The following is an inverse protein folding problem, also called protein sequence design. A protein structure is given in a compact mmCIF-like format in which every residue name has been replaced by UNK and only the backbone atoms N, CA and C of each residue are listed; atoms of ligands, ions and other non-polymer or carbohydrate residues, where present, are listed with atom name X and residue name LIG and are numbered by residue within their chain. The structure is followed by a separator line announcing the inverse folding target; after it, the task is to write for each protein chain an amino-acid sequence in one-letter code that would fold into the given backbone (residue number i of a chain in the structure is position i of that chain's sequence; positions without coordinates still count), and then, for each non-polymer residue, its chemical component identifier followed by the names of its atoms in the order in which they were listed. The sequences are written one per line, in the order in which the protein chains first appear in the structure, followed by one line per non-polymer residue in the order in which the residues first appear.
data_IF_952903941687
#
_entry.id   IF_952903941687
#
_cell.length_a   1.000
_cell.length_b   1.000
_cell.length_c   1.000
_cell.angle_alpha   90.00
_cell.angle_beta   90.00
_cell.angle_gamma   90.00
#
_symmetry.space_group_name_H-M   'P 1'
#
loop_
_entity.id
_entity.type
_entity.pdbx_description
1 polymer ?
#
# COMPACT_ATOMS: atom_id res chain seq x y z
N UNK A 1 6.77 12.22 -7.75
CA UNK A 1 6.00 11.83 -6.80
C UNK A 1 7.53 11.03 -6.04
N UNK A 2 7.12 10.60 -5.24
CA UNK A 2 7.98 9.61 -3.66
C UNK A 2 7.43 8.38 -3.98
N UNK A 3 8.83 7.53 -3.46
CA UNK A 3 8.59 6.40 -2.78
C UNK A 3 9.78 6.01 -1.86
N UNK A 4 9.22 5.67 -0.68
CA UNK A 4 10.22 5.16 0.57
C UNK A 4 10.17 3.33 0.05
N UNK A 5 11.49 2.82 -0.15
CA UNK A 5 12.06 1.98 -0.28
C UNK A 5 13.23 0.99 0.38
N UNK A 6 12.75 0.16 0.88
CA UNK A 6 14.53 -0.48 1.68
C UNK A 6 14.52 -1.91 1.32
N UNK A 7 13.13 -2.84 0.74
CA UNK A 7 13.52 -4.19 0.88
C UNK A 7 13.71 -4.06 -0.94
N UNK A 8 14.35 -4.54 -1.50
CA UNK A 8 14.87 -4.30 -2.98
C UNK A 8 14.69 -5.44 -3.96
N UNK A 9 14.11 -6.90 -3.37
CA UNK A 9 13.55 -7.94 -3.72
C UNK A 9 11.89 -7.68 -4.24
N UNK A 10 12.36 -8.09 -5.83
CA UNK A 10 10.79 -7.43 -6.48
C UNK A 10 10.40 -8.92 -7.24
N UNK A 11 9.70 -9.65 -5.90
CA UNK A 11 8.92 -10.97 -5.84
C UNK A 11 7.36 -10.68 -6.38
N UNK A 12 7.29 -9.15 -6.22
CA UNK A 12 5.83 -8.57 -6.83
C UNK A 12 5.70 -8.11 -8.21
N UNK A 13 7.03 -7.61 -8.51
CA UNK A 13 6.56 -7.01 -9.69
C UNK A 13 6.70 -5.27 -9.39
N UNK A 14 6.61 -4.82 -8.06
CA UNK A 14 6.50 -3.29 -7.67
C UNK A 14 7.81 -2.49 -8.31
N UNK A 15 9.14 -3.18 -7.98
CA UNK A 15 10.25 -2.10 -8.68
C UNK A 15 10.33 -1.66 -10.41
N UNK A 16 9.81 -2.92 -10.78
CA UNK A 16 9.69 -3.19 -12.22
C UNK A 16 8.48 -1.69 -12.40
N UNK A 17 7.32 -2.47 -11.77
CA UNK A 17 5.98 -1.02 -12.25
C UNK A 17 6.50 0.21 -11.67
N UNK A 18 7.65 0.57 -11.05
CA UNK A 18 7.97 1.92 -10.59
C UNK A 18 9.32 2.41 -12.05
N UNK A 19 9.96 1.36 -11.88
CA UNK A 19 10.88 1.71 -13.29
C UNK A 19 10.19 2.31 -14.59
N UNK A 20 8.79 1.06 -14.92
CA UNK A 20 8.44 1.64 -16.15
C UNK A 20 7.50 3.20 -15.72
N UNK A 21 6.65 3.08 -14.71
CA UNK A 21 6.21 4.32 -14.43
C UNK A 21 6.94 6.03 -14.23
N UNK A 22 8.59 5.40 -13.93
CA UNK A 22 9.39 6.41 -13.96
C UNK A 22 9.75 7.06 -15.35
N UNK A 23 9.59 6.05 -16.64
CA UNK A 23 9.69 6.50 -17.97
C UNK A 23 8.94 7.43 -18.37
N UNK A 24 7.86 7.94 -17.61
CA UNK A 24 6.80 8.52 -17.90
C UNK A 24 6.31 9.80 -16.93
N UNK A 25 6.72 9.85 -15.48
CA UNK A 25 6.84 10.50 -14.56
C UNK A 25 7.35 10.58 -14.00
N UNK A 26 8.29 11.62 -13.02
CA UNK A 26 9.40 12.07 -12.43
C UNK A 26 8.74 10.92 -10.81
N UNK A 27 9.70 9.76 -10.91
CA UNK A 27 9.46 9.15 -9.31
C UNK A 27 10.47 9.26 -8.55
N UNK A 28 10.57 10.14 -7.87
CA UNK A 28 12.04 10.14 -6.31
C UNK A 28 12.24 8.80 -5.56
N UNK A 29 13.25 8.11 -5.65
CA UNK A 29 13.25 6.50 -5.04
C UNK A 29 14.04 6.97 -3.73
N UNK A 30 13.78 6.82 -2.39
CA UNK A 30 14.39 6.97 -0.79
C UNK A 30 14.57 5.38 -0.30
N UNK A 31 15.48 5.28 0.29
CA UNK A 31 16.07 4.24 0.73
C UNK A 31 17.02 3.05 0.18
N UNK A 32 16.82 2.18 0.73
CA UNK A 32 18.39 1.46 0.20
C UNK A 32 18.16 0.79 -0.98
N UNK A 33 17.10 0.98 -1.77
CA UNK A 33 16.77 0.61 -3.10
C UNK A 33 16.36 1.94 -4.05
N UNK A 34 16.75 2.76 -3.64
CA UNK A 34 17.02 4.55 -4.70
C UNK A 34 18.74 4.73 -4.50
N UNK A 35 18.48 6.16 -5.16
CA UNK A 35 19.56 6.75 -5.19
C UNK A 35 19.58 8.01 -3.94
N UNK A 36 18.63 8.51 -3.24
CA UNK A 36 18.37 9.69 -2.31
C UNK A 36 17.95 8.91 -1.16
N UNK A 37 18.25 9.85 -0.19
CA UNK A 37 18.30 9.54 1.03
C UNK A 37 17.82 10.63 1.87
N UNK A 38 16.88 10.36 3.00
CA UNK A 38 16.39 11.47 3.95
C UNK A 38 16.93 10.65 5.45
N UNK A 39 16.91 11.69 5.75
CA UNK A 39 17.55 11.39 7.39
C UNK A 39 18.94 11.11 7.52
N UNK A 40 19.32 10.36 8.38
CA UNK A 40 20.50 9.19 9.34
C UNK A 40 19.96 7.85 8.29
N UNK A 41 21.41 7.17 7.63
CA UNK A 41 20.33 6.05 7.12
C UNK A 41 20.07 4.97 8.48
N UNK A 42 18.92 4.87 8.32
CA UNK A 42 18.29 4.07 8.74
C UNK A 42 18.33 2.34 8.73
N UNK A 43 18.99 1.56 9.59
CA UNK A 43 19.27 0.20 9.63
C UNK A 43 17.81 -0.65 9.18
N UNK A 44 18.08 -1.71 8.82
CA UNK A 44 16.77 -2.74 8.04
C UNK A 44 15.79 -2.46 9.37
N UNK A 45 14.66 -2.31 9.00
CA UNK A 45 13.84 -2.68 10.91
C UNK A 45 13.00 -1.47 11.47
N UNK A 46 14.03 -0.40 11.05
CA UNK A 46 12.95 1.12 11.19
C UNK A 46 11.96 1.57 10.34
N UNK A 47 10.62 1.63 11.22
CA UNK A 47 9.39 1.32 10.36
C UNK A 47 9.40 3.33 10.61
N UNK A 48 9.05 3.51 9.24
CA UNK A 48 9.03 4.93 8.72
C UNK A 48 7.50 5.56 9.30
N UNK A 49 7.55 6.65 10.25
CA UNK A 49 6.14 7.21 10.97
C UNK A 49 6.07 8.35 10.43
N UNK A 50 4.67 8.68 10.22
CA UNK A 50 4.49 9.80 9.52
C UNK A 50 4.08 11.15 10.23
N UNK A 51 4.20 10.40 11.64
CA UNK A 51 4.29 11.30 12.75
C UNK A 51 5.01 12.48 13.37
N UNK A 52 6.44 11.36 13.20
CA UNK A 52 7.77 12.23 13.83
C UNK A 52 8.71 11.96 13.15
N UNK A 53 8.91 11.57 11.65
CA UNK A 53 9.88 11.16 10.67
C UNK A 53 10.10 12.77 10.19
N UNK A 54 10.97 13.84 10.15
CA UNK A 54 10.94 14.72 9.47
C UNK A 54 11.21 14.80 7.90
N UNK A 55 11.69 13.40 7.02
CA UNK A 55 11.28 12.76 6.39
C UNK A 55 9.76 13.12 5.47
N UNK A 56 8.88 13.10 6.04
CA UNK A 56 7.36 13.09 5.36
C UNK A 56 7.16 14.57 5.81
N UNK A 57 7.86 15.59 6.85
CA UNK A 57 7.82 17.18 6.35
C UNK A 57 7.89 17.30 4.97
N UNK A 58 9.15 16.52 4.81
CA UNK A 58 9.74 17.31 2.90
C UNK A 58 8.61 16.65 2.18
N UNK A 59 8.18 15.36 2.12
CA UNK A 59 7.19 14.57 1.25
C UNK A 59 6.37 15.82 0.87
N UNK A 60 4.91 16.40 2.47
CA UNK A 60 4.00 17.18 2.20
C UNK A 60 4.70 18.40 1.99
N UNK A 61 5.51 18.93 1.67
CA UNK A 61 6.24 19.92 1.03
C UNK A 61 6.78 20.14 -0.59
N UNK A 62 6.97 18.74 -1.16
CA UNK A 62 7.37 18.26 -2.33
C UNK A 62 6.68 17.88 -3.47
N UNK A 63 6.05 16.87 -3.10
CA UNK A 63 5.19 15.49 -3.36
C UNK A 63 3.81 15.83 -3.67
N UNK A 64 3.41 15.80 -4.62
CA UNK A 64 1.83 15.34 -4.87
C UNK A 64 1.51 13.97 -4.68
N UNK A 65 2.31 13.06 -5.32
CA UNK A 65 1.74 11.34 -4.90
C UNK A 65 2.96 10.83 -4.22
N UNK A 66 2.18 9.68 -2.83
CA UNK A 66 3.40 8.66 -1.99
C UNK A 66 2.67 7.45 -2.96
N UNK A 67 3.65 6.84 -3.16
CA UNK A 67 3.85 5.39 -3.82
C UNK A 67 3.90 4.31 -2.56
N UNK A 68 2.44 4.21 -2.21
CA UNK A 68 2.33 2.73 -0.98
C UNK A 68 2.23 1.85 -1.49
N UNK A 69 3.20 1.04 -1.91
CA UNK A 69 3.73 -0.18 -2.76
C UNK A 69 3.77 -0.97 -1.92
N UNK A 70 3.06 -2.11 -1.72
CA UNK A 70 3.62 -3.38 -0.82
C UNK A 70 4.61 -4.18 -0.93
N UNK A 71 5.26 -5.19 -0.47
CA UNK A 71 6.53 -5.64 -0.68
C UNK A 71 6.15 -7.32 -1.18
N UNK A 72 4.25 -7.44 -0.79
CA UNK A 72 3.74 -8.97 -1.41
C UNK A 72 2.39 -8.16 -1.96
N UNK A 73 1.74 -9.26 -2.86
CA UNK A 73 0.45 -8.65 -3.36
C UNK A 73 0.13 -10.32 -2.28
N UNK A 74 -0.85 -10.28 -1.67
CA UNK A 74 -1.49 -11.00 -0.26
C UNK A 74 -3.35 -10.26 -0.19
N UNK A 75 -4.18 -11.42 -0.60
CA UNK A 75 -5.41 -10.78 0.26
C UNK A 75 -5.18 -10.17 1.44
N UNK A 76 -5.90 -9.22 1.95
CA UNK A 76 -6.30 -8.06 2.82
C UNK A 76 -4.74 -8.41 3.71
N UNK A 77 -3.62 -8.23 2.62
CA UNK A 77 -2.46 -7.94 2.82
C UNK A 77 -2.11 -6.01 2.85
N UNK A 78 -2.56 -5.30 4.18
CA UNK A 78 -2.13 -4.21 4.14
C UNK A 78 -1.78 -3.57 5.32
N UNK A 79 -0.47 -2.55 5.31
CA UNK A 79 0.15 -2.40 6.23
C UNK A 79 0.75 -0.59 6.45
N UNK A 80 1.44 -0.96 7.17
CA UNK A 80 1.40 1.02 7.80
C UNK A 80 1.85 2.00 6.58
N UNK A 81 2.32 1.28 5.31
CA UNK A 81 2.37 2.54 4.62
C UNK A 81 1.24 2.85 3.86
N UNK A 82 0.13 2.37 3.60
CA UNK A 82 -0.98 2.77 3.38
C UNK A 82 -1.89 4.18 4.49
N UNK A 83 -1.90 3.83 5.82
CA UNK A 83 -2.39 4.48 6.66
C UNK A 83 -1.10 5.50 7.28
N UNK A 84 0.25 5.56 6.75
CA UNK A 84 1.15 6.56 6.79
C UNK A 84 0.65 7.63 5.71
N UNK A 85 1.15 7.01 4.26
CA UNK A 85 0.78 7.91 3.30
C UNK A 85 -0.78 8.55 3.41
N UNK A 86 -1.93 8.22 4.06
CA UNK A 86 -2.98 9.04 4.42
C UNK A 86 -2.81 9.90 5.37
N UNK A 87 -2.07 10.03 6.06
CA UNK A 87 -1.66 11.31 7.28
C UNK A 87 -1.06 12.24 5.86
N UNK A 88 -0.19 12.43 4.69
CA UNK A 88 0.27 13.15 4.48
C UNK A 88 -0.11 14.00 3.42
N UNK A 89 -0.08 15.20 2.72
CA UNK A 89 -0.72 16.28 2.09
C UNK A 89 -0.60 15.51 0.43
N UNK A 90 -0.37 14.39 0.16
CA UNK A 90 -0.57 13.60 -0.92
C UNK A 90 -1.23 12.98 -1.55
N UNK A 91 -1.66 12.07 -2.33
CA UNK A 91 -2.41 11.49 -2.93
C UNK A 91 -1.51 10.14 -3.00
N UNK A 92 -2.29 9.35 -1.61
CA UNK A 92 -1.53 7.61 -2.15
C UNK A 92 -1.91 7.10 -2.98
N UNK A 93 -0.45 6.04 -3.65
CA UNK A 93 -0.91 5.74 -4.81
C UNK A 93 -0.36 4.23 -4.27
N UNK A 94 -1.74 3.25 -4.26
CA UNK A 94 -1.78 1.78 -3.79
C UNK A 94 -1.22 0.53 -4.71
N UNK A 95 0.09 -0.39 -4.20
CA UNK A 95 0.02 -1.55 -5.13
C UNK A 95 0.30 -2.58 -4.22
N UNK A 96 -1.26 -3.50 -4.33
CA UNK A 96 -1.04 -4.29 -3.10
C UNK A 96 -2.61 -4.89 -3.33
N UNK A 97 -2.47 -6.43 -2.26
CA UNK A 97 -3.85 -7.38 -2.60
C UNK A 97 -4.92 -6.85 -1.36
N UNK A 98 -4.90 -5.97 -0.56
CA UNK A 98 -5.68 -5.26 0.00
C UNK A 98 -7.59 -4.90 -0.68
N UNK A 99 -8.09 -4.89 0.15
CA UNK A 99 -9.09 -4.43 -0.53
C UNK A 99 -9.38 -3.13 0.09
N UNK A 100 -9.41 -2.27 -0.68
CA UNK A 100 -8.51 -0.98 0.11
C UNK A 100 -10.06 0.26 -0.39
N UNK A 101 -11.16 -0.42 -1.36
CA UNK A 101 -12.54 0.17 -1.23
C UNK A 101 -12.72 0.35 0.36
N UNK A 102 -12.51 -1.31 0.91
CA UNK A 102 -13.41 -1.25 2.17
C UNK A 102 -12.63 -0.98 3.62
N UNK A 103 -11.29 -1.17 3.28
CA UNK A 103 -10.31 -1.09 4.76
C UNK A 103 -9.62 0.94 4.87
N UNK A 104 -10.32 1.71 3.59
CA UNK A 104 -9.44 2.96 3.24
C UNK A 104 -11.18 3.83 2.95
N UNK A 105 -10.98 5.24 3.83
CA UNK A 105 -11.52 6.59 3.71
C UNK A 105 -12.65 6.48 2.00
N UNK A 106 -14.10 6.60 1.49
CA UNK A 106 -13.80 6.61 -0.06
C UNK A 106 -12.88 7.77 -0.61
N UNK A 107 -12.44 7.35 -1.97
CA UNK A 107 -11.92 8.31 -2.59
C UNK A 107 -10.62 8.81 -2.07
N UNK A 108 -9.65 8.49 -1.17
CA UNK A 108 -9.05 8.79 -0.81
C UNK A 108 -7.34 8.38 -1.35
N UNK A 109 -7.57 7.33 -2.41
CA UNK A 109 -6.46 6.83 -2.98
C UNK A 109 -6.61 6.90 -4.13
N UNK A 110 -5.38 6.32 -5.37
CA UNK A 110 -5.43 5.63 -6.53
C UNK A 110 -4.89 4.49 -6.44
N UNK A 111 -5.86 3.03 -7.06
CA UNK A 111 -5.10 1.87 -7.48
C UNK A 111 -4.40 1.88 -8.24
N UNK A 112 -3.40 1.84 -8.19
CA UNK A 112 -2.09 1.45 -9.21
C UNK A 112 -2.39 -0.08 -9.97
N UNK A 113 -2.95 -0.81 -9.32
CA UNK A 113 -3.34 -2.50 -10.51
C UNK A 113 -4.63 -1.98 -11.17
N UNK A 114 -5.50 -1.17 -10.93
CA UNK A 114 -6.63 -0.91 -11.88
C UNK A 114 -6.26 -0.04 -13.13
N UNK A 115 -4.79 -0.01 -13.45
CA UNK A 115 -3.78 0.83 -14.38
C UNK A 115 -2.88 -0.31 -14.61
N UNK A 116 -3.40 -1.17 -15.61
CA UNK A 116 -2.24 -2.56 -16.36
C UNK A 116 -1.06 -1.92 -17.24
N UNK A 117 -1.16 -0.87 -17.72
CA UNK A 117 -0.15 0.07 -18.19
C UNK A 117 0.49 0.89 -17.43
N UNK A 118 1.46 1.16 -16.48
CA UNK A 118 1.81 2.15 -16.14
C UNK A 118 2.07 3.55 -16.64
N UNK A 119 2.11 3.56 -18.18
CA UNK A 119 1.75 4.84 -18.98
C UNK A 119 0.28 5.93 -18.49
N UNK A 120 -0.66 4.66 -18.69
CA UNK A 120 -1.91 5.20 -18.03
C UNK A 120 -2.29 5.66 -16.79
N UNK A 121 -1.41 5.11 -15.85
CA UNK A 121 -1.42 5.41 -14.89
C UNK A 121 -0.79 6.95 -14.35
N UNK A 122 0.35 7.12 -15.31
CA UNK A 122 0.80 8.61 -15.32
C UNK A 122 0.19 9.54 -16.28
N UNK A 123 -0.42 9.00 -17.38
CA UNK A 123 -1.57 10.05 -17.70
C UNK A 123 -2.62 10.41 -16.80
N UNK A 124 -3.36 9.76 -16.16
CA UNK A 124 -4.42 9.98 -14.96
C UNK A 124 -3.48 10.93 -13.74
N UNK A 125 -2.40 11.07 -13.56
CA UNK A 125 -2.36 11.45 -12.36
C UNK A 125 -1.50 12.71 -12.97
N UNK A 126 -0.97 12.65 -14.50
CA UNK A 126 -0.98 14.31 -15.07
C UNK A 126 -2.12 15.22 -14.85
N UNK A 127 -3.40 14.29 -15.51
CA UNK A 127 -4.58 14.67 -15.83
C UNK A 127 -5.15 15.17 -14.12
N UNK A 128 -4.79 14.51 -12.91
CA UNK A 128 -4.67 15.41 -11.21
C UNK A 128 -4.06 16.47 -11.19
N UNK A 129 -2.94 17.00 -11.83
CA UNK A 129 -2.03 17.90 -11.56
C UNK A 129 -2.43 19.01 -12.48
N UNK A 130 -3.08 18.93 -13.87
CA UNK A 130 -3.55 19.83 -14.20
C UNK A 130 -5.50 20.49 -13.49
N UNK A 131 -5.94 19.21 -12.85
CA UNK A 131 -7.37 20.22 -12.55
C UNK A 131 -6.69 19.97 -10.68
N UNK A 132 -6.84 21.39 -10.32
CA UNK A 132 -6.57 21.17 -9.02
C UNK A 132 -8.22 20.80 -8.18
N UNK A 133 -9.29 20.88 -8.84
CA UNK A 133 -10.39 20.81 -8.65
C UNK A 133 -10.76 19.23 -7.68
N UNK A 134 -10.18 18.17 -8.78
CA UNK A 134 -10.49 17.09 -9.00
C UNK A 134 -9.07 16.17 -8.20
N UNK A 135 -7.79 17.39 -8.07
CA UNK A 135 -6.77 16.60 -6.83
C UNK A 135 -7.09 17.04 -5.84
N UNK A 136 -7.71 18.13 -4.94
CA UNK A 136 -8.69 18.25 -3.43
C UNK A 136 -9.71 17.42 -3.63
N UNK A 137 -10.30 16.79 -4.47
CA UNK A 137 -11.40 15.72 -4.12
C UNK A 137 -11.07 15.15 -3.25
N UNK A 138 -9.55 14.21 -3.54
CA UNK A 138 -9.08 13.20 -2.67
C UNK A 138 -8.75 13.35 -1.34
N UNK A 139 -9.15 14.30 -0.63
CA UNK A 139 -9.31 15.02 0.86
C UNK A 139 -10.24 15.35 1.48
N UNK A 140 -11.02 15.11 0.49
CA UNK A 140 -12.88 15.66 1.32
C UNK A 140 -13.13 14.54 2.29
N UNK A 141 -12.57 13.12 2.06
CA UNK A 141 -12.72 12.16 3.30
C UNK A 141 -11.85 13.04 5.10
N UNK A 142 -10.99 13.52 4.94
CA UNK A 142 -10.57 13.88 6.39
C UNK A 142 -11.26 14.62 7.01
N UNK A 143 -12.63 15.49 6.82
CA UNK A 143 -13.53 15.76 8.16
C UNK A 143 -14.11 14.44 8.54
N UNK A 144 -14.18 13.49 8.18
CA UNK A 144 -15.13 12.39 8.49
C UNK A 144 -14.88 11.25 8.96
N UNK A 145 -12.52 11.04 9.02
CA UNK A 145 -12.05 9.99 9.25
C UNK A 145 -10.80 10.32 10.18
N UNK A 146 -10.80 9.90 11.13
CA UNK A 146 -9.35 9.83 12.03
C UNK A 146 -8.22 9.02 11.54
N UNK A 147 -7.17 9.04 11.17
CA UNK A 147 -5.69 8.05 10.47
C UNK A 147 -5.12 7.82 12.24
N UNK A 148 -5.59 6.87 13.01
CA UNK A 148 -5.19 6.49 14.50
C UNK A 148 -3.19 6.08 13.62
N UNK A 149 -2.47 6.25 14.44
CA UNK A 149 -1.40 6.02 14.77
C UNK A 149 -1.35 4.50 15.66
N UNK A 150 -0.71 3.75 14.90
CA UNK A 150 -0.38 2.62 16.28
C UNK A 150 0.01 2.99 17.05
N UNK A 151 0.32 4.12 17.66
CA UNK A 151 0.70 4.16 19.56
C UNK A 151 -0.36 4.72 20.14
N UNK A 152 -1.51 4.99 19.30
CA UNK A 152 -2.85 5.88 19.71
C UNK A 152 -3.67 4.69 19.95
N UNK A 153 -3.73 3.41 19.56
CA UNK A 153 -4.31 2.57 19.69
C UNK A 153 -3.93 1.19 20.88
N UNK A 154 -4.15 1.02 21.99
CA UNK A 154 -3.70 0.00 22.82
C UNK A 154 -3.84 -1.41 22.28
N UNK A 155 -2.66 -1.55 21.53
CA UNK A 155 -2.35 -2.86 20.62
C UNK A 155 -3.49 -4.16 21.26
N UNK A 156 -3.13 -4.24 22.75
CA UNK A 156 -3.82 -5.42 22.69
C UNK A 156 -5.19 -5.65 23.64
N UNK A 157 -6.02 -4.24 23.60
CA UNK A 157 -7.02 -4.27 24.43
C UNK A 157 -8.14 -5.07 23.98
N UNK A 158 -8.26 -5.45 22.97
CA UNK A 158 -9.14 -6.30 22.15
C UNK A 158 -8.90 -7.94 22.11
N UNK A 159 -7.37 -7.95 22.19
CA UNK A 159 -6.01 -9.49 22.97
C UNK A 159 -7.14 -9.97 24.64
N UNK A 160 -6.51 -8.74 25.57
CA UNK A 160 -6.77 -8.64 26.52
C UNK A 160 -8.56 -9.09 27.00
N UNK A 161 -9.49 -8.26 26.32
CA UNK A 161 -10.66 -8.21 26.50
C UNK A 161 -11.28 -9.86 25.89
N UNK A 162 -10.74 -10.70 24.75
CA UNK A 162 -10.87 -11.83 24.24
C UNK A 162 -10.35 -12.85 25.36
N UNK A 163 -9.49 -12.84 25.55
CA UNK A 163 -9.14 -13.57 27.18
C UNK A 163 -9.66 -13.76 28.17
N UNK A 164 -10.03 -12.31 28.32
CA UNK A 164 -11.25 -12.56 29.71
C UNK A 164 -12.36 -12.69 29.63
N UNK A 165 -12.81 -12.64 28.64
CA UNK A 165 -14.59 -13.03 27.74
C UNK A 165 -14.22 -14.28 27.81
N UNK A 166 -12.40 -15.06 27.56
CA UNK A 166 -12.76 -16.66 27.29
C UNK A 166 -13.49 -16.98 25.53
N UNK A 167 -13.50 -15.59 24.96
CA UNK A 167 -13.53 -15.74 23.11
C UNK A 167 -13.03 -16.77 22.64
N UNK A 168 -11.39 -16.13 23.14
CA UNK A 168 -10.15 -16.64 21.88
C UNK A 168 -9.85 -17.82 23.30
N UNK A 169 -10.54 -18.82 24.11
CA UNK A 169 -10.45 -20.03 24.36
C UNK A 169 -10.70 -21.24 23.46
N UNK A 170 -11.19 -20.72 22.21
CA UNK A 170 -11.24 -21.63 21.16
C UNK A 170 -9.79 -22.05 20.59
N UNK A 171 -9.80 -23.55 21.02
CA UNK A 171 -8.36 -23.86 20.14
C UNK A 171 -8.51 -23.91 18.68
N UNK A 172 -7.75 -23.38 18.01
CA UNK A 172 -7.30 -23.43 16.22
C UNK A 172 -6.31 -23.83 16.20
N UNK A 173 -6.27 -25.12 15.43
CA UNK A 173 -5.44 -25.38 14.79
C UNK A 173 -5.29 -25.16 13.35
N UNK A 174 -3.57 -24.87 12.66
CA UNK A 174 -3.16 -24.84 11.50
C UNK A 174 -2.28 -26.08 11.36
N UNK A 175 -2.40 -26.99 10.48
CA UNK A 175 -1.35 -27.81 10.14
C UNK A 175 -0.65 -27.51 9.65
N UNK A 176 -0.60 -26.60 8.68
CA UNK A 176 0.06 -25.90 7.75
C UNK A 176 0.12 -24.51 7.46
N UNK A 177 0.79 -23.90 8.26
CA UNK A 177 0.44 -22.20 8.83
C UNK A 177 1.70 -21.65 7.39
N UNK A 178 1.95 -22.18 6.35
CA UNK A 178 2.51 -21.45 5.19
C UNK A 178 1.26 -21.99 4.43
N UNK A 179 0.55 -22.62 4.41
CA UNK A 179 -0.35 -22.98 3.42
C UNK A 179 -1.36 -22.12 3.73
N UNK A 180 -2.21 -22.14 4.99
CA UNK A 180 -2.70 -20.70 5.91
C UNK A 180 -2.58 -19.59 5.37
N UNK A 181 -1.33 -19.00 5.34
CA UNK A 181 -0.82 -17.90 5.52
C UNK A 181 -0.60 -17.80 4.27
N UNK A 182 -0.03 -17.97 3.05
CA UNK A 182 0.72 -17.93 1.97
C UNK A 182 -0.38 -18.37 0.75
N UNK A 183 -0.95 -19.70 0.67
CA UNK A 183 -1.50 -19.96 -0.10
C UNK A 183 -3.05 -19.93 0.13
N UNK A 184 -3.47 -19.66 1.24
CA UNK A 184 -4.84 -19.48 0.88
C UNK A 184 -5.06 -17.78 1.09
N UNK A 185 -4.27 -17.02 0.86
CA UNK A 185 -4.28 -15.60 1.14
C UNK A 185 -4.02 -15.00 -0.12
N UNK A 186 -3.83 -15.97 -1.24
CA UNK A 186 -3.41 -15.81 -2.45
C UNK A 186 -2.56 -15.11 -2.85
N UNK A 187 -1.55 -15.30 -2.02
CA UNK A 187 -0.47 -14.21 -2.27
C UNK A 187 0.26 -14.23 -3.64
N UNK A 188 0.49 -13.71 -4.43
CA UNK A 188 0.89 -13.77 -5.84
C UNK A 188 2.07 -13.45 -5.62
N UNK A 189 3.49 -14.64 -6.48
CA UNK A 189 4.94 -14.55 -6.43
C UNK A 189 5.50 -14.21 -7.86
N UNK A 190 5.70 -13.12 -8.56
CA UNK A 190 6.30 -13.23 -9.85
C UNK A 190 7.52 -13.82 -9.99
N UNK A 191 7.91 -15.06 -9.89
CA UNK A 191 8.83 -15.77 -10.37
C UNK A 191 9.32 -15.52 -12.03
N UNK A 192 8.87 -14.99 -12.34
CA UNK A 192 9.04 -14.21 -14.18
C UNK A 192 8.60 -13.26 -13.96
N UNK A 193 9.29 -12.12 -14.30
CA UNK A 193 8.99 -10.81 -14.36
C UNK A 193 8.28 -10.48 -15.71
N UNK A 194 7.93 -11.24 -16.30
CA UNK A 194 7.68 -11.22 -17.83
C UNK A 194 6.20 -10.57 -17.86
N UNK A 195 5.32 -10.57 -17.17
CA UNK A 195 3.71 -10.75 -17.28
C UNK A 195 3.02 -10.19 -15.76
N UNK A 196 3.29 -8.65 -16.42
CA UNK A 196 2.47 -7.84 -15.70
C UNK A 196 1.17 -7.97 -16.10
N UNK A 197 0.92 -7.77 -17.26
CA UNK A 197 -0.79 -8.09 -17.77
C UNK A 197 -1.09 -9.67 -17.56
N UNK A 198 -0.25 -10.79 -18.00
CA UNK A 198 -0.83 -11.91 -17.15
C UNK A 198 -1.13 -11.98 -15.48
N UNK A 199 -0.09 -11.16 -15.27
CA UNK A 199 -0.16 -11.13 -13.22
C UNK A 199 -1.68 -10.31 -13.53
N UNK A 200 -1.98 -9.14 -13.95
CA UNK A 200 -3.18 -8.56 -13.70
C UNK A 200 -4.59 -9.35 -14.18
N UNK A 201 -4.31 -10.10 -14.97
CA UNK A 201 -5.22 -11.23 -15.56
C UNK A 201 -5.85 -12.03 -14.50
N UNK A 202 -4.40 -12.46 -13.73
CA UNK A 202 -4.45 -13.22 -12.57
C UNK A 202 -5.20 -12.91 -11.76
N UNK A 203 -5.09 -11.45 -11.30
CA UNK A 203 -5.64 -10.65 -10.00
C UNK A 203 -6.66 -10.53 -10.41
N UNK A 204 -7.59 -9.79 -11.64
CA UNK A 204 -8.99 -9.58 -12.00
C UNK A 204 -9.57 -10.79 -12.17
N UNK A 205 -8.98 -12.19 -12.11
CA UNK A 205 -10.10 -13.35 -11.77
C UNK A 205 -9.98 -13.70 -10.45
N UNK A 206 -9.12 -12.93 -9.69
CA UNK A 206 -8.95 -13.51 -8.24
C UNK A 206 -9.84 -12.63 -7.62
N UNK A 207 -10.14 -11.07 -8.32
CA UNK A 207 -11.13 -9.68 -7.32
C UNK A 207 -12.62 -10.44 -8.06
N UNK A 208 -12.42 -10.89 -9.02
CA UNK A 208 -13.95 -11.60 -9.84
C UNK A 208 -14.32 -12.63 -9.11
N UNK A 209 -13.78 -13.34 -8.82
CA UNK A 209 -13.87 -14.50 -7.42
C UNK A 209 -14.14 -13.78 -6.39
N UNK A 210 -13.71 -12.79 -5.54
CA UNK A 210 -14.28 -12.54 -4.44
C UNK A 210 -15.63 -11.63 -4.46
N UNK A 211 -16.37 -11.34 -5.36
CA UNK A 211 -17.47 -11.04 -5.59
C UNK A 211 -18.48 -11.94 -5.54
N UNK A 212 -18.30 -13.44 -6.01
CA UNK A 212 -18.72 -14.54 -5.68
C UNK A 212 -19.32 -14.95 -4.53
N UNK A 213 -18.00 -14.85 -3.48
CA UNK A 213 -17.73 -15.56 -2.58
C UNK A 213 -18.48 -14.57 -1.33
N UNK A 214 -19.61 -13.40 -2.15
CA UNK A 214 -19.89 -12.64 -0.64
C UNK A 214 -22.11 -12.72 -0.84
N UNK A 215 -22.16 -13.97 -1.46
CA UNK A 215 -23.57 -14.31 -1.44
C UNK A 215 -24.15 -14.87 0.28
#
# INVERSE_FOLDING_TARGET
MIWFVSHCNDYNGRMRYVRTLGRHIGVDIYGDCGDKRCGQTRSMGTRYNADTDPCFEMVNRRYKFYLSFENAICRDYVTEKAYNALKLNTIPVMFGGGDYEEILPPHSFIDALKYPDPADLADHLYSLLLDPGRFSSYFRWRPHYDILSHQSVPDNCDLCTGLVSGELARERTYPDMWDWLVRRSGCVFTKRAWDLQRFMQLWRTVSEKRAEVRV
#
